data_IF_417941339657
#
_entry.id   IF_417941339657
#
_cell.length_a   1.000
_cell.length_b   1.000
_cell.length_c   1.000
_cell.angle_alpha   90.00
_cell.angle_beta   90.00
_cell.angle_gamma   90.00
#
_symmetry.space_group_name_H-M   'P 1'
#
loop_
_entity.id
_entity.type
_entity.pdbx_description
1 polymer ?
#
# COMPACT_ATOMS: atom_id res chain seq x y z
N UNK A 1 10.53 -17.52 -16.10
CA UNK A 1 9.19 -18.15 -14.98
C UNK A 1 8.14 -16.99 -14.54
N UNK A 2 6.51 -17.65 -14.41
CA UNK A 2 5.95 -16.76 -14.11
C UNK A 2 5.61 -16.85 -12.67
N UNK A 3 6.17 -15.92 -11.73
CA UNK A 3 5.82 -15.88 -10.65
C UNK A 3 4.61 -15.10 -9.77
N UNK A 4 3.89 -16.44 -9.84
CA UNK A 4 2.81 -15.81 -9.05
C UNK A 4 2.28 -14.75 -8.13
N UNK A 5 1.44 -13.74 -8.13
CA UNK A 5 1.70 -12.64 -7.36
C UNK A 5 0.35 -12.50 -6.52
N UNK A 6 0.20 -12.65 -5.61
CA UNK A 6 -0.70 -12.47 -4.34
C UNK A 6 -1.08 -10.98 -4.09
N UNK A 7 -2.51 -10.68 -4.19
CA UNK A 7 -2.58 -9.60 -3.62
C UNK A 7 -3.59 -9.09 -2.50
N UNK A 8 -3.92 -8.89 -1.38
CA UNK A 8 -4.53 -8.71 -0.96
C UNK A 8 -4.85 -7.56 -0.46
N UNK A 9 -6.47 -6.69 -0.70
CA UNK A 9 -6.93 -4.98 -0.67
C UNK A 9 -7.91 -5.35 0.38
N UNK A 10 -7.99 -4.45 1.12
CA UNK A 10 -8.79 -4.42 2.51
C UNK A 10 -8.60 -2.43 2.51
N UNK A 11 -10.24 -2.19 3.00
CA UNK A 11 -10.11 -0.82 2.40
C UNK A 11 -11.49 -0.36 3.52
N UNK A 12 -11.78 -0.13 4.29
CA UNK A 12 -12.49 1.29 4.94
C UNK A 12 -12.90 2.55 4.62
N UNK A 13 -14.28 2.67 3.39
CA UNK A 13 -14.17 4.00 3.07
C UNK A 13 -15.89 4.28 3.19
N UNK A 14 -16.01 6.00 2.67
CA UNK A 14 -17.29 6.64 2.93
C UNK A 14 -18.10 6.20 1.78
N UNK A 15 -17.24 5.63 0.69
CA UNK A 15 -17.83 5.86 -0.98
C UNK A 15 -17.28 5.13 -1.87
N UNK A 16 -18.08 4.54 -2.70
CA UNK A 16 -17.69 3.25 -4.08
C UNK A 16 -16.54 4.11 -4.90
N UNK A 17 -16.86 5.54 -5.21
CA UNK A 17 -15.72 6.61 -5.78
C UNK A 17 -14.60 6.47 -5.43
N UNK A 18 -14.29 6.73 -4.30
CA UNK A 18 -13.25 7.38 -3.43
C UNK A 18 -12.49 5.60 -3.59
N UNK A 19 -13.60 4.32 -3.36
CA UNK A 19 -12.61 3.69 -3.40
C UNK A 19 -12.00 3.09 -4.71
N UNK A 20 -12.28 3.50 -6.25
CA UNK A 20 -12.37 3.19 -7.14
C UNK A 20 -10.77 4.24 -7.61
N UNK A 21 -11.16 5.73 -7.04
CA UNK A 21 -9.69 6.32 -7.69
C UNK A 21 -8.56 5.98 -6.65
N UNK A 22 -8.89 5.37 -5.45
CA UNK A 22 -7.74 4.54 -3.99
C UNK A 22 -7.00 3.55 -5.20
N UNK A 23 -7.96 2.63 -5.78
CA UNK A 23 -7.31 1.17 -6.26
C UNK A 23 -6.87 1.59 -7.44
N UNK A 24 -6.99 2.60 -8.03
CA UNK A 24 -6.57 2.99 -9.63
C UNK A 24 -5.07 3.89 -9.04
N UNK A 25 -5.01 4.52 -8.32
CA UNK A 25 -3.54 4.80 -7.79
C UNK A 25 -2.72 3.99 -7.11
N UNK A 26 -3.44 2.53 -6.44
CA UNK A 26 -2.67 1.56 -5.65
C UNK A 26 -1.57 0.65 -6.87
N UNK A 27 -2.75 0.51 -8.15
CA UNK A 27 -1.77 -0.19 -9.06
C UNK A 27 -0.98 0.48 -9.52
N UNK A 28 -1.39 1.78 -9.60
CA UNK A 28 0.07 2.65 -10.53
C UNK A 28 1.32 2.46 -9.58
N UNK A 29 1.11 2.86 -8.46
CA UNK A 29 2.08 2.57 -7.44
C UNK A 29 2.67 1.16 -7.14
N UNK A 30 1.91 0.10 -7.55
CA UNK A 30 2.21 -1.56 -7.15
C UNK A 30 3.12 -1.36 -8.77
N UNK A 31 2.58 -0.78 -10.03
CA UNK A 31 3.28 -1.07 -11.88
C UNK A 31 4.44 -0.56 -11.35
N UNK A 32 4.68 0.54 -10.68
CA UNK A 32 5.92 1.35 -10.87
C UNK A 32 7.06 0.71 -9.75
N UNK A 33 6.54 0.09 -8.78
CA UNK A 33 7.55 -1.06 -7.44
C UNK A 33 7.90 -2.30 -8.35
N UNK A 34 7.27 -2.87 -9.13
CA UNK A 34 7.61 -3.51 -10.31
C UNK A 34 8.42 -3.88 -10.99
N UNK A 35 9.17 -2.82 -11.39
CA UNK A 35 10.65 -2.01 -12.18
C UNK A 35 11.17 -1.78 -11.20
N UNK A 36 10.92 -1.53 -9.70
CA UNK A 36 12.22 -1.58 -8.93
C UNK A 36 12.50 -2.86 -7.63
N UNK A 37 11.51 -3.95 -7.59
CA UNK A 37 11.91 -5.04 -7.01
C UNK A 37 11.94 -5.75 -7.72
N UNK A 38 12.71 -6.28 -7.97
CA UNK A 38 12.57 -8.13 -8.40
C UNK A 38 11.90 -9.15 -7.47
N UNK A 39 11.25 -10.12 -8.11
CA UNK A 39 10.84 -11.56 -7.19
C UNK A 39 9.28 -11.08 -6.54
N UNK A 40 8.65 -9.91 -6.40
CA UNK A 40 7.70 -9.72 -6.23
C UNK A 40 6.46 -10.72 -6.38
N UNK A 41 6.32 -10.98 -4.77
CA UNK A 41 5.34 -12.27 -4.28
C UNK A 41 3.56 -11.94 -4.19
N UNK A 42 4.15 -11.07 -2.93
CA UNK A 42 2.84 -11.07 -2.18
C UNK A 42 2.51 -9.07 -2.01
N UNK A 43 1.42 -8.76 -2.11
CA UNK A 43 1.06 -7.18 -1.65
C UNK A 43 -0.02 -7.12 -0.96
N UNK A 44 0.33 -6.55 0.10
CA UNK A 44 -1.09 -6.08 1.04
C UNK A 44 -1.24 -4.83 1.19
N UNK A 45 -2.59 -4.27 1.16
CA UNK A 45 -2.71 -2.94 1.27
C UNK A 45 -3.99 -3.06 2.18
N UNK A 46 -3.70 -2.42 3.32
CA UNK A 46 -5.06 -1.99 4.53
C UNK A 46 -5.13 -0.74 4.70
N UNK A 47 -6.58 -0.10 4.20
CA UNK A 47 -6.92 1.17 4.72
C UNK A 47 -7.71 1.35 5.48
N UNK A 48 -7.47 1.91 6.64
CA UNK A 48 -8.48 2.10 7.87
C UNK A 48 -8.75 3.23 8.80
N UNK A 49 -9.34 3.61 9.16
CA UNK A 49 -9.67 4.10 10.92
C UNK A 49 -9.91 3.71 11.60
N UNK A 50 -8.20 3.88 12.75
CA UNK A 50 -8.34 3.51 14.38
C UNK A 50 -9.46 3.72 14.92
N UNK A 51 -10.15 2.57 15.94
CA UNK A 51 -11.44 3.10 16.30
C UNK A 51 -10.97 4.31 17.41
N UNK A 52 -12.00 4.89 18.09
CA UNK A 52 -11.98 6.52 18.82
C UNK A 52 -10.82 6.86 18.15
N UNK A 53 -10.61 7.21 16.60
CA UNK A 53 -10.43 8.52 15.89
C UNK A 53 -11.21 8.85 15.52
N UNK A 54 -11.64 10.21 15.60
CA UNK A 54 -12.40 11.62 14.63
C UNK A 54 -12.80 11.45 13.84
N UNK A 55 -12.59 10.05 13.20
CA UNK A 55 -12.21 10.11 11.70
C UNK A 55 -11.50 10.99 11.01
N UNK A 56 -10.47 11.66 11.04
CA UNK A 56 -9.54 12.70 10.61
C UNK A 56 -8.16 11.86 10.56
N UNK A 57 -8.10 10.25 11.24
CA UNK A 57 -6.97 9.69 10.87
C UNK A 57 -7.09 8.62 9.87
N UNK A 58 -6.85 8.70 8.80
CA UNK A 58 -6.72 7.74 7.66
C UNK A 58 -5.17 6.89 8.11
N UNK A 59 -5.25 5.39 8.12
CA UNK A 59 -4.39 4.66 8.07
C UNK A 59 -4.17 3.99 7.17
N UNK A 60 -3.13 3.53 6.57
CA UNK A 60 -2.35 2.90 5.02
C UNK A 60 -1.64 1.87 5.67
N UNK A 61 -1.84 0.82 5.93
CA UNK A 61 -0.53 0.00 5.99
C UNK A 61 -0.15 -0.83 4.18
N UNK A 62 0.94 -0.96 4.10
CA UNK A 62 1.62 -1.26 3.08
C UNK A 62 2.62 -2.10 3.42
N UNK A 63 2.36 -3.50 2.85
CA UNK A 63 3.35 -5.09 3.04
C UNK A 63 3.66 -5.56 1.55
N UNK A 64 5.07 -5.62 1.74
CA UNK A 64 5.39 -6.36 0.43
C UNK A 64 6.31 -7.04 0.78
N UNK A 65 6.08 -8.31 -0.17
CA UNK A 65 7.16 -10.03 0.09
C UNK A 65 7.75 -9.90 -1.00
N UNK A 66 8.64 -10.25 -1.04
CA UNK A 66 9.64 -10.12 -2.49
C UNK A 66 10.99 -11.49 -2.45
N UNK A 67 11.42 -11.67 -3.06
CA UNK A 67 12.51 -13.14 -3.14
C UNK A 67 13.73 -12.36 -1.86
N UNK A 68 14.00 -11.03 -1.42
CA UNK A 68 14.92 -10.73 -0.87
C UNK A 68 14.40 -9.87 0.29
N UNK A 69 12.78 -9.28 0.04
CA UNK A 69 11.86 -8.36 1.06
C UNK A 69 10.92 -9.02 1.95
N UNK A 70 10.53 -8.34 2.55
CA UNK A 70 9.58 -9.00 3.67
C UNK A 70 9.45 -7.59 4.62
N UNK A 71 8.59 -6.35 3.86
CA UNK A 71 9.01 -5.01 4.50
C UNK A 71 7.35 -4.62 4.45
N UNK A 72 6.85 -4.20 5.70
CA UNK A 72 5.56 -3.62 5.81
C UNK A 72 6.00 -2.31 6.90
N UNK A 73 5.20 -1.61 6.12
CA UNK A 73 4.86 0.04 6.49
C UNK A 73 3.55 0.46 7.02
N UNK A 74 3.52 1.77 7.44
CA UNK A 74 2.60 1.99 7.80
C UNK A 74 2.41 3.70 8.09
N UNK A 75 1.37 4.43 7.54
CA UNK A 75 1.37 6.03 7.65
C UNK A 75 -0.15 6.44 8.15
N UNK A 76 -0.35 7.52 8.62
CA UNK A 76 -1.35 7.94 8.65
C UNK A 76 -1.23 9.45 8.35
N UNK A 77 -2.48 9.67 7.92
CA UNK A 77 -2.76 11.18 7.11
C UNK A 77 -4.10 11.69 7.35
N UNK A 78 -4.76 12.36 7.18
CA UNK A 78 -5.87 13.58 7.02
C UNK A 78 -6.66 13.14 5.52
N UNK A 79 -5.97 12.28 4.67
CA UNK A 79 -6.61 12.02 3.31
C UNK A 79 -6.07 10.12 3.12
N UNK A 80 -6.39 9.81 2.47
CA UNK A 80 -6.25 7.93 2.14
C UNK A 80 -5.40 8.00 0.87
N UNK A 81 -4.83 8.65 0.11
CA UNK A 81 -4.41 9.36 -1.05
C UNK A 81 -2.69 9.29 -0.04
N UNK A 82 -2.88 10.12 0.70
CA UNK A 82 -1.44 10.74 1.28
C UNK A 82 -1.16 9.90 2.24
N UNK A 83 -2.02 9.33 3.06
CA UNK A 83 -1.56 7.42 3.80
C UNK A 83 -0.93 6.61 3.25
N UNK A 84 -2.00 6.20 2.02
CA UNK A 84 -0.45 5.16 0.84
C UNK A 84 0.38 5.83 0.59
N UNK A 85 0.01 6.59 0.09
CA UNK A 85 1.65 7.41 -0.51
C UNK A 85 2.63 7.14 0.77
N UNK A 86 2.42 8.00 1.44
CA UNK A 86 3.53 7.96 2.42
C UNK A 86 4.00 6.55 3.31
N UNK A 87 3.28 5.71 3.54
CA UNK A 87 3.37 4.28 3.09
C UNK A 87 4.17 3.44 2.60
N UNK A 88 3.97 3.93 1.07
CA UNK A 88 4.39 3.12 -0.04
C UNK A 88 5.93 3.69 -0.53
N UNK A 89 6.09 4.79 -0.13
CA UNK A 89 7.22 5.91 -0.55
C UNK A 89 8.29 4.89 0.60
N UNK A 90 7.88 4.95 2.51
CA UNK A 90 8.57 3.88 3.16
C UNK A 90 9.44 2.86 2.63
N UNK A 91 8.20 1.91 2.02
CA UNK A 91 8.50 0.71 1.39
C UNK A 91 9.36 0.44 0.04
N UNK A 92 9.30 1.85 -0.91
CA UNK A 92 9.90 1.73 -1.76
C UNK A 92 11.73 2.08 -1.44
N UNK A 93 11.59 3.30 -0.28
CA UNK A 93 13.00 3.79 0.10
C UNK A 93 13.62 2.20 0.82
N UNK A 94 12.94 1.56 1.74
CA UNK A 94 13.71 0.29 1.96
C UNK A 94 14.39 -0.80 0.58
N UNK A 95 13.45 -0.90 -0.52
CA UNK A 95 13.65 -1.59 -1.61
C UNK A 95 14.95 -0.72 -2.33
N UNK A 96 15.24 0.32 -2.41
CA UNK A 96 16.01 0.96 -2.99
C UNK A 96 17.39 1.49 -2.45
N UNK A 97 17.21 1.28 -1.11
CA UNK A 97 18.61 2.01 -0.16
C UNK A 97 19.35 0.52 0.38
N UNK A 98 19.28 -0.21 0.00
CA UNK A 98 19.25 -1.51 0.63
C UNK A 98 21.03 -1.80 -0.43
#
# INVERSE_FOLDING_TARGET
>A
MTTNMTFKFDFQTDSTDCAYSLMSMIMEKIKSLQSACKGLKYIEVNLFTPEGSSGENKTALFKVISDDNNIAEYSRSKRWEDAFLNAFDKVKDHIVNK
#
